data_IF_286704412912
#
_entry.id   IF_286704412912
#
_cell.length_a   1.000
_cell.length_b   1.000
_cell.length_c   1.000
_cell.angle_alpha   90.00
_cell.angle_beta   90.00
_cell.angle_gamma   90.00
#
_symmetry.space_group_name_H-M   'P 1'
#
loop_
_entity.id
_entity.type
_entity.pdbx_description
1 polymer ?
#
# COMPACT_ATOMS: atom_id res chain seq x y z
N UNK A 1 7.51 21.92 10.58
CA UNK A 1 6.44 20.70 10.30
C UNK A 1 6.69 21.06 8.45
N UNK A 2 6.98 19.69 8.30
CA UNK A 2 7.12 19.29 7.03
C UNK A 2 5.89 19.09 6.77
N UNK A 3 5.02 19.89 5.25
CA UNK A 3 4.38 19.10 4.96
C UNK A 3 4.17 17.87 4.25
N UNK A 4 3.59 16.60 4.68
CA UNK A 4 3.53 15.21 3.78
C UNK A 4 2.78 16.23 2.48
N UNK A 5 3.34 16.12 1.13
CA UNK A 5 3.07 16.48 0.22
C UNK A 5 1.79 14.86 -0.45
N UNK A 6 0.52 15.32 -0.31
CA UNK A 6 -0.90 14.87 -0.52
C UNK A 6 -0.51 14.24 -2.07
N UNK A 7 -0.29 12.97 -2.93
CA UNK A 7 -0.11 12.60 -3.87
C UNK A 7 -1.69 11.87 -4.56
N UNK A 8 -2.63 12.04 -5.75
CA UNK A 8 -3.14 11.11 -6.41
C UNK A 8 -2.18 9.95 -6.48
N UNK A 9 -2.87 8.86 -6.15
CA UNK A 9 -2.70 7.46 -5.98
C UNK A 9 -3.48 6.62 -6.43
N UNK A 10 -3.01 5.28 -7.48
CA UNK A 10 -4.16 4.39 -8.12
C UNK A 10 -3.04 3.29 -7.55
N UNK A 11 -3.83 2.41 -6.40
CA UNK A 11 -2.98 0.92 -6.04
C UNK A 11 -4.02 -0.10 -7.04
N UNK A 12 -2.67 -1.33 -7.22
CA UNK A 12 -3.16 -2.13 -8.31
C UNK A 12 -2.42 -3.56 -7.80
N UNK A 13 -3.67 -4.48 -6.71
CA UNK A 13 -3.38 -5.50 -6.15
C UNK A 13 -2.86 -6.45 -7.18
N UNK A 14 -1.52 -7.36 -6.96
CA UNK A 14 -1.37 -8.06 -8.36
C UNK A 14 -1.64 -9.41 -7.79
N UNK A 15 -1.95 -10.24 -8.39
CA UNK A 15 -1.60 -11.85 -8.19
C UNK A 15 -0.73 -11.99 -7.53
N UNK A 16 -0.57 -12.62 -6.55
CA UNK A 16 0.95 -13.14 -5.73
C UNK A 16 0.97 -14.51 -5.51
N UNK A 17 2.23 -15.23 -5.42
CA UNK A 17 2.42 -16.65 -5.27
C UNK A 17 2.13 -16.82 -3.60
N UNK A 18 1.30 -18.25 -3.66
CA UNK A 18 0.89 -18.63 -2.68
C UNK A 18 1.81 -18.71 -1.71
N UNK A 19 2.75 -18.14 -1.02
CA UNK A 19 4.12 -19.02 -0.15
C UNK A 19 3.59 -18.23 1.30
N UNK A 20 4.51 -19.08 2.08
CA UNK A 20 4.53 -18.95 3.49
C UNK A 20 5.86 -18.13 3.81
N UNK A 21 6.19 -16.85 4.47
CA UNK A 21 4.69 -16.02 4.99
C UNK A 21 4.01 -15.96 3.71
N UNK A 22 2.82 -15.17 3.26
CA UNK A 22 1.95 -14.68 2.72
C UNK A 22 3.17 -13.40 2.33
N UNK A 23 2.85 -13.01 0.72
CA UNK A 23 3.11 -11.82 -0.08
C UNK A 23 2.09 -11.48 -0.58
N UNK A 24 2.16 -9.97 -0.82
CA UNK A 24 0.92 -8.89 -1.24
C UNK A 24 2.10 -8.04 -2.45
N UNK A 25 1.42 -8.02 -3.99
CA UNK A 25 2.30 -7.60 -4.54
C UNK A 25 1.24 -6.40 -5.04
N UNK A 26 2.27 -5.31 -4.82
CA UNK A 26 1.07 -4.01 -5.17
C UNK A 26 1.64 -3.36 -5.94
N UNK A 27 1.18 -2.64 -7.10
CA UNK A 27 2.04 -1.76 -7.93
C UNK A 27 1.02 -0.56 -7.72
N UNK A 28 1.89 0.90 -7.06
CA UNK A 28 1.27 2.51 -7.34
C UNK A 28 1.73 2.99 -7.77
N UNK A 29 0.79 3.58 -8.48
CA UNK A 29 0.92 4.39 -9.82
C UNK A 29 0.64 6.00 -9.41
N UNK A 30 1.59 6.96 -9.29
CA UNK A 30 1.44 8.58 -9.02
C UNK A 30 1.50 8.83 -10.03
N UNK A 31 0.23 9.51 -11.08
CA UNK A 31 0.06 9.94 -12.25
C UNK A 31 0.59 11.23 -12.43
N UNK A 32 0.54 12.59 -11.35
CA UNK A 32 1.01 13.45 -11.56
C UNK A 32 2.32 13.84 -11.34
N UNK A 33 2.84 12.93 -10.47
CA UNK A 33 4.57 12.80 -11.00
C UNK A 33 5.11 12.02 -11.82
N UNK A 34 4.25 11.41 -12.52
CA UNK A 34 4.73 9.86 -13.41
C UNK A 34 5.74 8.99 -13.11
N UNK A 35 5.85 8.69 -11.92
CA UNK A 35 6.27 7.35 -11.52
C UNK A 35 5.12 6.80 -10.77
N UNK A 36 6.10 5.58 -10.67
CA UNK A 36 5.55 3.77 -10.42
C UNK A 36 6.41 3.27 -8.97
N UNK A 37 6.01 3.00 -7.94
CA UNK A 37 6.39 1.98 -6.98
C UNK A 37 5.73 0.65 -7.17
N UNK A 38 6.76 -0.29 -6.57
CA UNK A 38 5.93 -1.57 -6.34
C UNK A 38 6.35 -1.92 -4.66
N UNK A 39 5.27 -1.82 -4.07
CA UNK A 39 5.04 -2.04 -2.60
C UNK A 39 4.97 -3.90 -2.82
N UNK A 40 5.82 -4.73 -2.23
CA UNK A 40 6.00 -6.11 -1.22
C UNK A 40 5.63 -6.18 0.23
N UNK A 41 4.42 -6.39 0.13
CA UNK A 41 3.78 -6.50 1.65
C UNK A 41 4.01 -8.08 1.89
N UNK A 42 4.85 -8.48 3.07
CA UNK A 42 5.10 -9.71 3.80
C UNK A 42 4.61 -10.04 4.93
N UNK A 43 3.47 -10.15 5.45
CA UNK A 43 2.80 -10.78 6.37
C UNK A 43 2.57 -12.39 7.09
N UNK A 44 2.69 -11.64 8.87
CA UNK A 44 2.68 -13.14 9.56
C UNK A 44 0.85 -14.04 8.97
N UNK A 45 0.16 -13.06 8.77
CA UNK A 45 -0.99 -14.32 8.96
C UNK A 45 -1.15 -14.58 7.45
N UNK A 46 -2.54 -15.29 7.40
CA UNK A 46 -2.98 -16.14 6.20
C UNK A 46 -3.42 -15.09 4.96
N UNK A 47 -2.76 -15.25 3.84
CA UNK A 47 -3.28 -14.69 2.75
C UNK A 47 -5.13 -14.87 2.53
N UNK A 48 -5.64 -13.72 3.04
CA UNK A 48 -7.02 -13.67 3.85
C UNK A 48 -7.46 -13.07 2.56
N UNK A 49 -7.49 -11.96 1.56
CA UNK A 49 -7.94 -11.54 0.51
C UNK A 49 -7.82 -10.77 -0.31
N UNK A 50 -6.47 -11.09 -1.08
CA UNK A 50 -6.08 -10.47 -2.76
C UNK A 50 -5.62 -11.86 -3.57
N UNK A 51 -6.26 -12.38 -3.64
CA UNK A 51 -5.93 -13.30 -4.84
C UNK A 51 -6.27 -12.56 -6.43
N UNK A 52 -6.84 -12.19 -6.69
CA UNK A 52 -7.92 -11.37 -7.46
C UNK A 52 -6.93 -10.45 -7.79
N UNK A 53 -6.95 -9.55 -9.25
CA UNK A 53 -6.70 -8.32 -9.10
C UNK A 53 -7.62 -7.28 -8.99
N UNK A 54 -6.90 -6.42 -7.96
CA UNK A 54 -7.81 -5.67 -7.27
C UNK A 54 -7.46 -4.04 -7.35
N UNK A 55 -8.26 -3.06 -7.81
CA UNK A 55 -7.47 -1.71 -7.90
C UNK A 55 -8.06 -0.92 -6.83
N UNK A 56 -7.36 -0.15 -6.25
CA UNK A 56 -7.76 1.22 -5.21
C UNK A 56 -7.25 2.96 -6.15
N UNK A 57 -8.35 3.51 -5.76
CA UNK A 57 -8.23 4.93 -6.23
C UNK A 57 -8.17 5.72 -4.49
N UNK A 58 -7.25 6.63 -4.58
CA UNK A 58 -6.57 7.70 -3.10
C UNK A 58 -5.73 8.56 -3.39
N UNK A 59 -4.98 8.74 -2.06
CA UNK A 59 -4.14 9.82 -1.90
C UNK A 59 -2.92 9.00 -1.00
N UNK A 60 -1.70 9.21 -1.41
CA UNK A 60 -0.64 8.69 -0.57
C UNK A 60 0.24 10.30 -0.35
N UNK A 61 0.87 9.94 0.80
CA UNK A 61 1.40 10.92 1.24
C UNK A 61 2.86 10.57 2.39
N UNK A 62 4.03 11.25 1.71
CA UNK A 62 5.02 10.57 1.84
C UNK A 62 6.38 11.89 2.31
N UNK A 63 6.92 12.25 3.11
CA UNK A 63 8.21 13.00 3.37
C UNK A 63 9.51 13.15 2.61
N UNK A 64 9.58 11.61 2.15
CA UNK A 64 10.55 11.31 1.85
C UNK A 64 10.68 10.46 0.62
N UNK A 65 11.94 9.76 -0.40
CA UNK A 65 11.61 8.81 -1.27
C UNK A 65 11.08 7.69 -0.71
N UNK A 66 9.97 6.90 -1.36
CA UNK A 66 9.35 6.27 -0.36
C UNK A 66 10.24 4.89 -0.50
N UNK A 67 10.96 4.54 -1.49
CA UNK A 67 12.10 3.68 -1.50
C UNK A 67 12.77 2.72 -0.19
N UNK A 68 12.81 1.63 0.47
CA UNK A 68 13.10 1.03 1.31
C UNK A 68 12.02 0.37 2.03
N UNK A 69 12.55 -0.17 3.18
CA UNK A 69 11.69 -1.22 4.22
C UNK A 69 11.20 -0.65 5.01
N UNK A 70 10.26 -1.08 5.19
CA UNK A 70 9.03 -0.58 6.15
C UNK A 70 8.28 -1.60 7.22
N UNK A 71 8.26 -1.28 8.79
CA UNK A 71 7.42 -1.94 8.96
C UNK A 71 5.63 -1.33 8.62
N UNK A 72 5.22 -2.45 8.67
CA UNK A 72 3.80 -1.96 7.50
C UNK A 72 2.19 -2.39 8.41
N UNK A 73 1.40 -1.84 8.76
CA UNK A 73 -0.38 -1.94 8.66
C UNK A 73 -0.97 -1.68 7.42
N UNK A 74 -1.74 -2.91 7.56
CA UNK A 74 -3.29 -3.05 6.64
C UNK A 74 -4.39 -3.17 6.96
N UNK A 75 -5.06 -2.03 6.48
CA UNK A 75 -6.72 -2.19 7.19
C UNK A 75 -7.50 -1.40 6.00
N UNK A 76 -8.28 -2.62 5.80
CA UNK A 76 -9.25 -2.29 5.00
C UNK A 76 -10.81 -2.77 5.63
N UNK A 77 -10.97 -1.96 6.91
CA UNK A 77 -11.97 -1.80 7.46
C UNK A 77 -12.18 -0.11 8.10
N UNK A 78 -11.01 0.93 7.31
CA UNK A 78 -11.11 2.13 7.96
C UNK A 78 -12.30 3.03 7.72
N UNK A 79 -13.04 3.84 8.67
CA UNK A 79 -13.92 4.33 8.21
C UNK A 79 -14.01 5.90 8.26
N UNK A 80 -13.57 6.30 7.12
CA UNK A 80 -13.48 7.67 6.91
C UNK A 80 -15.17 8.15 6.22
N UNK A 81 -15.54 9.20 6.81
CA UNK A 81 -17.03 10.12 6.33
C UNK A 81 -17.68 9.16 6.18
N UNK A 82 -18.32 7.66 7.13
CA UNK A 82 -19.09 6.82 7.08
C UNK A 82 -18.90 5.47 6.16
N UNK A 83 -18.00 5.93 5.09
CA UNK A 83 -17.30 4.49 4.12
C UNK A 83 -16.17 4.14 4.89
N UNK A 84 -16.04 3.13 4.06
CA UNK A 84 -14.93 1.82 3.90
C UNK A 84 -13.59 2.15 3.29
N UNK A 85 -12.64 2.56 3.66
CA UNK A 85 -11.53 2.60 3.08
C UNK A 85 -10.75 1.83 3.31
N UNK A 86 -9.58 1.82 2.53
CA UNK A 86 -8.23 1.01 2.77
C UNK A 86 -7.56 1.89 3.03
N UNK A 87 -6.56 1.87 4.23
CA UNK A 87 -5.67 2.39 4.40
C UNK A 87 -4.18 1.79 4.76
N UNK A 88 -3.38 2.00 4.23
CA UNK A 88 -2.16 0.86 4.53
C UNK A 88 -0.73 2.35 5.27
N UNK A 89 -0.34 2.16 6.53
CA UNK A 89 0.80 2.69 7.21
C UNK A 89 1.96 2.12 7.00
N UNK A 90 2.95 2.37 6.45
CA UNK A 90 4.14 2.46 6.55
C UNK A 90 5.32 3.41 7.42
N UNK A 91 6.06 2.60 8.35
CA UNK A 91 6.71 3.56 9.66
C UNK A 91 8.31 3.05 8.97
N UNK A 92 9.11 3.70 8.99
CA UNK A 92 10.46 3.32 9.16
C UNK A 92 11.68 4.56 9.99
N UNK A 93 12.63 4.35 10.54
CA UNK A 93 13.24 5.45 10.80
C UNK A 93 13.84 6.75 10.08
N UNK A 94 13.63 7.58 10.52
CA UNK A 94 13.18 9.00 9.99
C UNK A 94 12.33 8.89 8.30
N UNK A 95 11.38 7.88 8.28
CA UNK A 95 10.20 8.23 7.06
C UNK A 95 9.24 7.13 7.09
N UNK A 96 7.77 8.13 6.73
CA UNK A 96 6.34 7.35 6.65
C UNK A 96 6.12 7.30 5.01
N UNK A 97 5.25 6.44 5.10
CA UNK A 97 4.10 6.42 3.82
C UNK A 97 2.85 5.80 4.22
N UNK A 98 1.93 7.02 3.66
CA UNK A 98 0.66 6.45 4.65
C UNK A 98 0.05 6.49 2.94
N UNK A 99 -1.04 5.88 2.62
CA UNK A 99 -1.81 5.61 2.17
C UNK A 99 -3.42 5.64 2.24
N UNK A 100 -4.52 6.43 1.86
CA UNK A 100 -6.40 6.43 1.93
C UNK A 100 -6.31 6.29 0.44
N UNK A 101 -7.59 4.87 0.54
CA UNK A 101 -8.62 4.97 -0.64
C UNK A 101 -10.00 4.43 -0.49
N UNK A 102 -10.09 3.68 -1.67
CA UNK A 102 -11.73 2.68 -1.67
C UNK A 102 -11.56 1.58 -1.15
N UNK A 103 -11.72 1.24 -0.30
CA UNK A 103 -11.98 -0.46 0.11
C UNK A 103 -11.55 -1.37 -1.46
N UNK A 104 -10.77 -2.66 -1.17
CA UNK A 104 -10.83 -3.38 -2.10
C UNK A 104 -11.16 -5.08 -1.52
N UNK A 105 -11.15 -4.89 -0.15
CA UNK A 105 -11.94 -6.56 0.29
C UNK A 105 -12.78 -6.90 0.47
N UNK A 106 -13.36 -7.86 0.06
CA UNK A 106 -14.69 -8.56 0.17
C UNK A 106 -15.09 -8.67 1.82
N UNK A 107 -13.99 -8.44 2.63
CA UNK A 107 -14.02 -8.67 4.31
C UNK A 107 -13.11 -7.72 4.69
N UNK A 108 -13.77 -7.33 6.22
CA UNK A 108 -12.90 -6.69 6.73
C UNK A 108 -11.47 -6.85 7.17
N UNK A 109 -10.30 -6.26 6.70
CA UNK A 109 -9.14 -6.30 7.04
C UNK A 109 -9.00 -5.42 8.20
N UNK A 110 -8.99 -5.70 9.54
CA UNK A 110 -8.22 -5.20 10.88
C UNK A 110 -6.87 -5.10 11.60
N UNK A 111 -6.24 -4.68 11.00
CA UNK A 111 -4.71 -3.55 11.23
C UNK A 111 -3.83 -5.16 11.27
N UNK A 112 -3.76 -5.65 9.79
CA UNK A 112 -3.36 -6.74 9.29
C UNK A 112 -1.15 -5.88 9.03
N UNK A 113 -0.84 -6.88 10.01
CA UNK A 113 0.91 -6.47 10.60
C UNK A 113 1.68 -7.01 9.32
N UNK A 114 2.94 -6.35 8.87
CA UNK A 114 3.72 -7.06 7.78
C UNK A 114 5.06 -6.31 7.75
N UNK A 115 6.28 -6.89 7.24
CA UNK A 115 7.05 -5.84 6.58
C UNK A 115 7.10 -5.51 5.08
N UNK A 116 6.97 -4.80 4.91
CA UNK A 116 6.99 -3.74 3.68
C UNK A 116 8.23 -3.38 3.11
N UNK A 117 8.36 -3.82 1.97
CA UNK A 117 9.65 -2.65 0.89
C UNK A 117 8.81 -2.02 -0.74
N UNK A 118 9.57 -0.93 -0.54
CA UNK A 118 8.81 -0.31 -1.43
C UNK A 118 10.62 -0.42 -2.50
N UNK A 119 9.74 -0.34 -4.03
CA UNK A 119 10.81 -0.06 -5.10
C UNK A 119 10.76 0.98 -5.96
N UNK A 120 11.37 1.45 -7.05
CA UNK A 120 10.66 2.22 -8.08
C UNK A 120 10.31 1.01 -9.15
N UNK A 121 9.68 1.55 -10.06
CA UNK A 121 9.49 0.93 -10.98
C UNK A 121 10.30 1.96 -11.96
N UNK A 122 11.08 2.08 -12.54
CA UNK A 122 11.90 3.06 -13.46
C UNK A 122 11.10 2.01 -14.48
N UNK A 123 10.56 2.93 -15.60
CA UNK A 123 10.83 2.69 -16.69
C UNK A 123 12.05 2.73 -17.74
N UNK A 124 12.93 1.34 -17.53
CA UNK A 124 13.40 1.00 -18.47
C UNK A 124 13.24 1.66 -20.09
N UNK A 125 13.29 2.68 -20.19
CA UNK A 125 13.22 3.22 -21.63
C UNK A 125 15.07 3.01 -22.83
#
# INVERSE_FOLDING_TARGET
MVNADKHPANLQFLPAPRTVPPLYIVRIDLPKRRTSYQLNLTTKEPAHYLAEFRKSSGYVDFDQTPEGSYDGTLNDNSINGGEQTLRIDLTRPGGQFHYEGSSVADHPINNLRGNARIVSLDENH
#
